data_IF_332033458126
#
_entry.id   IF_332033458126
#
_cell.length_a   1.000
_cell.length_b   1.000
_cell.length_c   1.000
_cell.angle_alpha   90.00
_cell.angle_beta   90.00
_cell.angle_gamma   90.00
#
_symmetry.space_group_name_H-M   'P 1'
#
loop_
_entity.id
_entity.type
_entity.pdbx_description
1 polymer ?
#
# COMPACT_ATOMS: atom_id res chain seq x y z
N UNK A 1 -15.95 1.50 -3.84
CA UNK A 1 -15.27 1.34 -2.94
C UNK A 1 -14.81 3.00 -3.24
N UNK A 2 -15.65 3.98 -2.18
CA UNK A 2 -15.32 5.55 -1.86
C UNK A 2 -13.56 5.68 -1.04
N UNK A 3 -13.00 6.62 -1.59
CA UNK A 3 -11.88 6.82 -0.50
C UNK A 3 -11.86 6.66 0.89
N UNK A 4 -13.35 7.75 1.16
CA UNK A 4 -13.72 7.68 2.45
C UNK A 4 -13.83 6.17 2.89
N UNK A 5 -14.82 5.22 2.75
CA UNK A 5 -15.35 4.22 3.08
C UNK A 5 -13.61 3.35 3.12
N UNK A 6 -12.65 3.87 2.12
CA UNK A 6 -11.40 2.70 2.41
C UNK A 6 -10.38 3.12 3.69
N UNK A 7 -10.66 4.59 3.78
CA UNK A 7 -10.17 5.19 5.14
C UNK A 7 -10.66 4.48 6.28
N UNK A 8 -11.92 4.17 6.55
CA UNK A 8 -12.41 3.46 7.56
C UNK A 8 -12.30 2.49 7.83
N UNK A 9 -12.38 1.69 6.60
CA UNK A 9 -11.60 0.35 6.91
C UNK A 9 -10.07 -0.10 7.10
N UNK A 10 -9.53 0.62 6.43
CA UNK A 10 -7.99 1.33 7.18
C UNK A 10 -7.74 1.43 8.90
N UNK A 11 -8.46 2.40 9.28
CA UNK A 11 -8.56 2.55 11.03
C UNK A 11 -9.39 1.08 11.61
N UNK A 12 -9.73 0.48 10.80
CA UNK A 12 -10.57 -0.90 11.89
C UNK A 12 -9.77 -2.25 11.04
N UNK A 13 -8.24 -1.64 10.80
CA UNK A 13 -7.48 -2.82 10.60
C UNK A 13 -8.17 -4.28 9.76
N UNK A 14 -9.15 -3.06 8.86
CA UNK A 14 -10.11 -4.94 7.84
C UNK A 14 -9.54 -4.46 6.71
N UNK A 15 -8.21 -4.84 6.18
CA UNK A 15 -7.75 -4.75 4.82
C UNK A 15 -7.23 -6.15 4.37
N UNK A 16 -7.66 -6.08 2.86
CA UNK A 16 -7.63 -7.31 2.42
C UNK A 16 -5.81 -7.46 1.86
N UNK A 17 -5.51 -8.43 1.50
CA UNK A 17 -3.60 -8.81 1.18
C UNK A 17 -3.44 -7.64 0.30
N UNK A 18 -4.04 -7.39 -0.44
CA UNK A 18 -3.75 -6.33 -1.83
C UNK A 18 -5.09 -5.63 -1.64
N UNK A 19 -4.37 -4.07 -2.13
CA UNK A 19 -5.33 -3.48 -2.76
C UNK A 19 -5.29 -2.64 -3.96
N UNK A 20 -6.07 -2.41 -4.70
CA UNK A 20 -5.91 -1.20 -5.98
C UNK A 20 -6.24 0.15 -5.99
N UNK A 21 -5.78 0.99 -5.92
CA UNK A 21 -5.90 2.48 -5.67
C UNK A 21 -5.99 3.40 -7.59
N UNK A 22 -7.14 2.86 -7.52
CA UNK A 22 -7.68 3.54 -9.24
C UNK A 22 -8.17 5.05 -8.79
N UNK A 23 -8.49 5.65 -10.07
CA UNK A 23 -9.34 7.02 -10.07
C UNK A 23 -8.09 8.25 -10.79
N UNK A 24 -9.14 9.41 -11.31
CA UNK A 24 -7.81 10.57 -12.09
C UNK A 24 -7.63 11.41 -10.29
N UNK A 25 -7.75 11.07 -9.51
CA UNK A 25 -7.65 12.55 -8.56
C UNK A 25 -6.34 11.67 -7.84
N UNK A 26 -4.82 12.23 -8.67
CA UNK A 26 -3.68 11.91 -7.95
C UNK A 26 -3.33 12.18 -6.15
N UNK A 27 -3.83 13.61 -5.68
CA UNK A 27 -4.24 13.85 -4.37
C UNK A 27 -4.88 12.55 -4.12
N UNK A 28 -5.89 11.99 -3.50
CA UNK A 28 -7.01 11.23 -3.00
C UNK A 28 -6.22 9.75 -3.47
N UNK A 29 -5.18 9.21 -3.90
CA UNK A 29 -4.50 7.94 -4.41
C UNK A 29 -3.25 8.38 -3.15
N UNK A 30 -2.67 9.39 -3.42
CA UNK A 30 -1.98 9.72 -2.57
C UNK A 30 -2.07 9.28 -1.02
N UNK A 31 -3.12 10.37 -0.56
CA UNK A 31 -3.66 10.48 0.74
C UNK A 31 -4.26 9.02 1.23
N UNK A 32 -5.21 8.10 0.40
CA UNK A 32 -5.07 6.47 1.13
C UNK A 32 -3.76 5.83 0.67
N UNK A 33 -2.84 5.55 -0.02
CA UNK A 33 -1.71 5.04 0.08
C UNK A 33 -0.95 5.45 1.35
N UNK A 34 -1.12 6.84 1.68
CA UNK A 34 0.35 7.49 2.96
C UNK A 34 -0.98 6.61 3.99
N UNK A 35 -2.05 7.24 4.52
CA UNK A 35 -2.90 6.65 5.37
C UNK A 35 -3.01 4.76 5.78
N UNK A 36 -2.47 4.38 4.58
CA UNK A 36 -2.44 2.68 4.87
C UNK A 36 -0.93 2.48 5.25
N UNK A 37 0.55 3.05 5.12
CA UNK A 37 1.27 2.80 5.03
C UNK A 37 1.27 3.48 6.57
N UNK A 38 0.76 4.37 7.48
CA UNK A 38 0.75 4.99 8.54
C UNK A 38 0.66 3.72 9.25
N UNK A 39 -1.13 3.32 8.90
CA UNK A 39 -1.47 2.67 9.83
C UNK A 39 -0.82 1.31 9.79
N UNK A 40 -0.43 0.52 8.87
CA UNK A 40 0.14 -0.86 8.81
C UNK A 40 2.31 -0.78 9.42
N UNK A 41 2.50 0.20 8.87
CA UNK A 41 4.46 0.28 9.37
C UNK A 41 4.39 1.47 10.75
N UNK A 42 4.97 1.42 11.63
CA UNK A 42 5.08 2.83 12.57
C UNK A 42 6.33 3.25 11.47
N UNK A 43 7.09 4.57 12.15
CA UNK A 43 8.15 5.32 11.32
C UNK A 43 9.31 4.43 11.39
N UNK A 44 9.86 3.83 12.39
CA UNK A 44 11.16 2.39 12.51
C UNK A 44 10.81 1.36 11.79
N UNK A 45 9.86 0.64 11.17
CA UNK A 45 9.38 -0.53 10.72
C UNK A 45 9.39 -0.38 8.91
N UNK A 46 9.03 1.12 8.28
CA UNK A 46 9.25 2.10 7.51
C UNK A 46 10.61 1.66 6.16
N UNK A 47 11.91 0.78 6.77
CA UNK A 47 13.03 1.17 6.40
C UNK A 47 12.96 -0.37 6.00
N UNK A 48 12.35 -1.27 6.41
CA UNK A 48 12.53 -2.55 6.23
C UNK A 48 11.13 -3.15 5.44
N UNK A 49 10.31 -2.68 6.09
CA UNK A 49 8.64 -3.11 5.60
C UNK A 49 7.70 -2.79 4.44
N UNK A 50 8.79 -1.09 3.69
CA UNK A 50 8.40 -0.55 3.05
C UNK A 50 9.02 -0.84 1.24
N UNK A 51 8.53 -1.53 0.28
CA UNK A 51 9.20 -1.42 -1.15
C UNK A 51 8.23 -0.45 -2.08
N UNK A 52 9.36 0.44 -3.02
CA UNK A 52 8.27 0.89 -3.97
C UNK A 52 9.33 0.38 -5.15
N UNK A 53 7.79 0.32 -6.29
CA UNK A 53 8.79 0.31 -7.55
C UNK A 53 7.81 0.42 -8.57
N UNK A 54 8.72 1.16 -9.78
CA UNK A 54 7.85 1.72 -10.83
C UNK A 54 7.53 0.46 -11.69
N UNK A 55 6.52 -0.05 -12.22
CA UNK A 55 6.40 -0.79 -12.96
C UNK A 55 6.71 -0.86 -14.69
N UNK A 56 7.03 0.58 -14.97
CA UNK A 56 8.07 0.50 -16.04
C UNK A 56 9.54 0.24 -16.43
N UNK A 57 10.35 0.02 -15.22
CA UNK A 57 10.98 -0.51 -14.88
C UNK A 57 11.30 -2.01 -14.30
N UNK A 58 10.32 -2.16 -13.49
CA UNK A 58 10.36 -3.16 -12.60
C UNK A 58 9.13 -4.48 -12.86
N UNK A 59 9.31 -5.46 -13.39
CA UNK A 59 8.46 -6.46 -13.60
C UNK A 59 7.30 -6.68 -12.29
N UNK A 60 6.02 -6.94 -13.41
CA UNK A 60 4.84 -7.34 -11.78
C UNK A 60 5.04 -8.71 -11.25
N UNK A 61 5.73 -9.70 -11.70
CA UNK A 61 6.43 -10.95 -11.49
C UNK A 61 7.23 -10.44 -10.22
N UNK A 62 8.15 -9.54 -9.97
CA UNK A 62 9.48 -9.99 -9.50
C UNK A 62 8.72 -8.89 -8.08
N UNK A 63 7.88 -8.08 -8.48
CA UNK A 63 7.19 -7.21 -7.80
C UNK A 63 6.41 -8.61 -6.57
N UNK A 64 5.71 -8.98 -7.06
CA UNK A 64 4.89 -10.59 -6.18
C UNK A 64 5.62 -11.19 -5.98
N UNK A 65 7.01 -11.58 -6.41
CA UNK A 65 8.05 -12.79 -5.79
C UNK A 65 8.72 -12.08 -4.28
N UNK A 66 9.19 -10.20 -4.23
CA UNK A 66 9.13 -9.59 -3.22
C UNK A 66 8.19 -9.63 -2.17
N UNK A 67 6.89 -9.11 -2.23
CA UNK A 67 6.03 -9.35 -1.45
C UNK A 67 5.61 -10.77 -0.84
N UNK A 68 5.90 -12.01 -1.62
CA UNK A 68 5.75 -13.07 -0.81
C UNK A 68 6.82 -13.50 -0.09
N UNK A 69 8.39 -12.30 -0.18
CA UNK A 69 9.23 -12.97 0.76
C UNK A 69 8.45 -12.54 2.08
N UNK A 70 8.90 -14.04 3.17
CA UNK A 70 8.62 -13.31 4.28
C UNK A 70 9.81 -12.72 4.93
N UNK A 71 8.56 -10.98 5.57
CA UNK A 71 9.57 -10.16 6.82
C UNK A 71 9.94 -10.58 7.48
N UNK A 72 11.40 -10.65 7.92
CA UNK A 72 12.00 -10.98 8.84
C UNK A 72 11.96 -10.28 10.38
#
# INVERSE_FOLDING_TARGET
MTPQQFLAQIRRQQLPPACLLLGPEAYQRDYCRNALIEQLLGESDRELGLAQYDLQETSLSAVLEDASTLSL
#
